data_IF_037397828234
#
_entry.id   IF_037397828234
#
_cell.length_a   1.000
_cell.length_b   1.000
_cell.length_c   1.000
_cell.angle_alpha   90.00
_cell.angle_beta   90.00
_cell.angle_gamma   90.00
#
_symmetry.space_group_name_H-M   'P 1'
#
loop_
_entity.id
_entity.type
_entity.pdbx_description
1 polymer ?
#
# COMPACT_ATOMS: atom_id res chain seq x y z
N UNK A 1 1.32 29.12 32.83
CA UNK A 1 0.73 28.37 32.76
C UNK A 1 -0.70 28.05 31.82
N UNK A 2 -0.30 27.27 30.94
CA UNK A 2 -1.32 26.65 29.45
C UNK A 2 -2.81 26.99 29.93
N UNK A 3 -3.11 28.19 29.88
CA UNK A 3 -4.72 28.17 29.67
C UNK A 3 -5.87 27.19 29.21
N UNK A 4 -6.39 26.16 29.76
CA UNK A 4 -6.73 24.98 28.29
C UNK A 4 -8.22 25.04 28.82
N UNK A 5 -8.95 25.09 27.68
CA UNK A 5 -10.36 25.36 27.39
C UNK A 5 -10.92 24.54 28.19
N UNK A 6 -12.29 24.42 29.19
CA UNK A 6 -12.75 23.81 29.96
C UNK A 6 -13.37 22.15 29.26
N UNK A 7 -13.46 21.42 29.84
CA UNK A 7 -13.92 19.87 29.52
C UNK A 7 -15.74 20.25 29.16
N UNK A 8 -16.59 20.84 30.05
CA UNK A 8 -17.40 21.45 29.10
C UNK A 8 -17.55 21.97 28.12
N UNK A 9 -17.07 23.25 27.64
CA UNK A 9 -16.79 24.05 26.80
C UNK A 9 -16.41 23.36 24.98
N UNK A 10 -15.47 22.18 25.71
CA UNK A 10 -14.79 21.06 24.68
C UNK A 10 -15.92 20.38 24.00
N UNK A 11 -16.68 19.88 24.94
CA UNK A 11 -17.29 18.61 24.61
C UNK A 11 -19.15 19.35 23.58
N UNK A 12 -19.08 20.79 24.25
CA UNK A 12 -19.91 21.69 23.64
C UNK A 12 -19.64 21.90 22.25
N UNK A 13 -18.48 22.50 21.81
CA UNK A 13 -17.59 22.36 20.61
C UNK A 13 -17.36 21.46 19.85
N UNK A 14 -17.43 20.09 20.46
CA UNK A 14 -17.27 18.83 19.70
C UNK A 14 -18.70 18.54 19.52
N UNK A 15 -19.49 18.73 19.83
CA UNK A 15 -21.14 18.46 19.31
C UNK A 15 -21.31 18.65 18.23
N UNK A 16 -20.71 20.42 18.03
CA UNK A 16 -21.19 20.93 17.10
C UNK A 16 -20.17 21.05 15.48
N UNK A 17 -19.04 20.60 15.84
CA UNK A 17 -17.97 20.79 15.03
C UNK A 17 -17.38 19.35 14.82
N UNK A 18 -17.71 18.50 15.71
CA UNK A 18 -16.92 17.74 15.09
C UNK A 18 -18.61 16.38 15.41
N UNK A 19 -19.40 16.10 14.35
CA UNK A 19 -20.54 15.37 14.87
C UNK A 19 -20.59 14.17 14.14
N UNK A 20 -19.52 13.50 13.81
CA UNK A 20 -19.20 11.87 13.47
C UNK A 20 -18.75 11.28 14.62
N UNK A 21 -17.95 11.91 15.39
CA UNK A 21 -17.92 11.23 16.72
C UNK A 21 -18.93 11.53 17.84
N UNK A 22 -19.12 11.13 18.72
CA UNK A 22 -19.60 11.57 20.20
C UNK A 22 -18.47 12.79 21.07
N UNK A 23 -19.41 13.32 21.85
CA UNK A 23 -18.69 14.43 22.40
C UNK A 23 -17.79 14.06 23.37
N UNK A 24 -17.55 13.01 24.14
CA UNK A 24 -16.80 12.75 25.22
C UNK A 24 -15.25 11.87 24.08
N UNK A 25 -16.04 11.01 23.03
CA UNK A 25 -14.25 10.92 22.20
C UNK A 25 -14.17 11.81 21.40
N UNK A 26 -14.69 12.99 21.06
CA UNK A 26 -13.86 14.04 20.55
C UNK A 26 -13.59 14.92 21.57
N UNK A 27 -13.45 14.77 22.37
CA UNK A 27 -12.88 15.49 23.54
C UNK A 27 -11.65 15.01 24.34
N UNK A 28 -11.63 13.65 23.43
CA UNK A 28 -10.10 12.94 24.09
C UNK A 28 -9.02 13.53 23.50
N UNK A 29 -9.39 14.28 21.94
CA UNK A 29 -8.53 14.83 21.29
C UNK A 29 -8.74 16.44 21.04
N UNK A 30 -8.29 17.12 22.23
CA UNK A 30 -8.75 18.25 22.18
C UNK A 30 -8.64 19.31 21.30
N UNK A 31 -7.09 19.42 20.21
CA UNK A 31 -6.55 20.19 19.75
C UNK A 31 -7.76 19.76 18.12
N UNK A 32 -7.67 18.46 18.25
CA UNK A 32 -8.50 18.35 16.42
C UNK A 32 -10.25 19.45 16.69
N UNK A 33 -10.29 19.58 18.09
CA UNK A 33 -11.84 20.26 18.55
C UNK A 33 -11.60 21.65 18.18
N UNK A 34 -10.24 22.15 18.87
CA UNK A 34 -10.08 23.86 18.27
C UNK A 34 -9.46 23.73 17.02
N UNK A 35 -9.23 22.99 16.55
CA UNK A 35 -8.96 22.73 15.30
C UNK A 35 -10.02 23.25 14.01
N UNK A 36 -11.26 22.54 14.45
CA UNK A 36 -12.39 22.26 14.02
C UNK A 36 -12.96 24.21 14.32
N UNK A 37 -12.60 24.42 15.23
CA UNK A 37 -13.58 25.78 15.60
C UNK A 37 -12.58 26.54 14.77
N UNK A 38 -11.25 27.02 15.08
CA UNK A 38 -10.83 27.73 14.00
C UNK A 38 -10.65 27.88 12.53
N UNK A 39 -11.29 26.62 12.11
CA UNK A 39 -11.43 26.34 10.80
C UNK A 39 -12.97 27.03 10.69
N UNK A 40 -13.93 26.69 11.32
CA UNK A 40 -15.57 27.02 11.18
C UNK A 40 -15.95 27.45 12.33
N UNK A 41 -15.31 27.71 12.80
CA UNK A 41 -16.07 28.54 14.26
C UNK A 41 -16.83 29.73 13.52
N UNK A 42 -18.11 30.18 14.52
CA UNK A 42 -18.62 31.50 14.13
C UNK A 42 -17.46 32.38 15.12
N UNK A 43 -17.76 34.01 14.70
CA UNK A 43 -17.07 35.00 15.12
C UNK A 43 -16.84 34.86 16.99
N UNK A 44 -18.27 34.74 17.13
CA UNK A 44 -18.04 34.51 18.84
C UNK A 44 -17.76 33.55 19.73
N UNK A 45 -17.46 32.33 18.68
CA UNK A 45 -16.46 31.16 19.29
C UNK A 45 -15.40 31.26 19.14
N UNK A 46 -14.77 31.73 17.79
CA UNK A 46 -13.18 32.01 17.46
C UNK A 46 -12.72 33.13 18.64
N UNK A 47 -13.48 33.82 18.84
CA UNK A 47 -13.28 35.33 20.04
C UNK A 47 -13.32 34.22 21.64
N UNK A 48 -14.38 34.02 21.44
CA UNK A 48 -14.21 32.96 22.91
C UNK A 48 -13.32 32.08 23.30
N UNK A 49 -12.44 31.12 22.28
CA UNK A 49 -11.26 30.54 21.98
C UNK A 49 -10.11 31.32 22.70
N UNK A 50 -9.93 31.88 21.64
CA UNK A 50 -8.81 33.21 21.44
C UNK A 50 -9.02 33.85 23.33
N UNK A 51 -9.95 34.19 23.73
CA UNK A 51 -9.95 34.81 25.15
C UNK A 51 -9.54 33.51 26.17
N UNK A 52 -9.78 32.30 26.11
CA UNK A 52 -9.94 31.42 26.76
C UNK A 52 -8.42 30.82 26.90
N UNK A 53 -7.58 30.83 25.28
CA UNK A 53 -6.34 29.62 25.05
C UNK A 53 -5.26 30.60 24.83
N UNK A 54 -5.55 31.80 24.63
CA UNK A 54 -4.38 32.72 24.19
C UNK A 54 -3.70 32.39 22.86
N UNK A 55 -2.83 33.05 22.51
CA UNK A 55 -2.35 33.30 21.43
C UNK A 55 -1.24 32.26 21.06
N UNK A 56 -0.66 31.58 21.96
CA UNK A 56 0.59 30.38 21.75
C UNK A 56 0.22 29.16 22.23
N UNK A 57 -1.23 29.30 22.85
CA UNK A 57 -1.83 27.76 22.55
C UNK A 57 -2.10 27.70 21.11
N UNK A 58 -2.96 28.51 20.28
CA UNK A 58 -3.84 28.73 19.26
C UNK A 58 -2.37 28.60 18.09
N UNK A 59 -1.42 29.12 18.48
CA UNK A 59 0.11 28.72 17.53
C UNK A 59 0.52 27.22 17.35
N UNK A 60 0.72 26.75 18.53
CA UNK A 60 0.88 25.42 18.69
C UNK A 60 -0.25 24.12 17.60
N UNK A 61 -1.37 25.00 18.24
CA UNK A 61 -2.59 23.71 17.59
C UNK A 61 -2.04 23.88 16.13
N UNK A 62 -1.76 25.60 15.29
CA UNK A 62 -1.92 25.89 13.74
C UNK A 62 -0.55 25.04 13.08
N UNK A 63 0.38 24.98 14.40
CA UNK A 63 1.61 24.35 13.76
C UNK A 63 2.05 23.20 13.68
N UNK A 64 0.85 22.52 14.24
CA UNK A 64 1.32 21.16 14.52
C UNK A 64 -0.43 20.40 13.79
N UNK A 65 -1.10 21.87 12.72
CA UNK A 65 -2.27 21.13 11.84
C UNK A 65 -1.91 20.05 11.00
N UNK A 66 -2.85 18.81 10.88
CA UNK A 66 -2.74 17.86 10.08
C UNK A 66 -3.12 18.49 8.51
N UNK A 67 -2.61 17.83 7.39
CA UNK A 67 -3.13 17.94 6.55
C UNK A 67 -4.67 17.45 6.14
N UNK A 68 -5.45 18.67 5.75
CA UNK A 68 -6.93 18.61 5.31
C UNK A 68 -7.81 19.17 6.70
N UNK A 69 -6.85 19.54 7.46
CA UNK A 69 -7.92 20.25 8.86
C UNK A 69 -7.84 21.46 8.94
N UNK A 70 -7.71 22.44 7.82
CA UNK A 70 -7.84 23.78 7.27
C UNK A 70 -8.22 23.80 6.28
N UNK A 71 -9.02 24.88 6.09
CA UNK A 71 -9.27 25.11 3.92
C UNK A 71 -8.05 26.63 4.32
N UNK A 72 -8.03 26.83 2.71
CA UNK A 72 -7.03 27.76 2.40
C UNK A 72 -6.94 29.21 3.26
N UNK A 73 -8.26 29.74 3.80
CA UNK A 73 -8.72 31.20 3.76
C UNK A 73 -8.82 30.93 5.26
N UNK A 74 -9.06 30.01 5.90
CA UNK A 74 -8.83 29.71 7.78
C UNK A 74 -7.18 29.28 7.62
N UNK A 75 -6.46 28.98 6.97
CA UNK A 75 -4.58 28.64 7.10
C UNK A 75 -4.02 30.30 7.20
N UNK A 76 -4.70 31.27 5.89
CA UNK A 76 -3.82 32.65 5.68
C UNK A 76 -4.43 33.53 7.01
N UNK A 77 -5.95 33.40 7.32
CA UNK A 77 -6.44 34.24 8.38
C UNK A 77 -5.47 34.30 9.86
N UNK A 78 -5.31 32.82 10.09
CA UNK A 78 -4.53 32.21 11.12
C UNK A 78 -3.02 32.58 11.23
N UNK A 79 -2.82 32.24 10.23
CA UNK A 79 -1.60 32.44 9.97
C UNK A 79 -0.63 34.08 10.20
N UNK A 80 -1.63 34.57 9.73
CA UNK A 80 -1.71 36.35 9.83
C UNK A 80 -1.57 37.07 11.29
N UNK A 81 -3.16 36.52 11.37
CA UNK A 81 -3.69 36.59 13.35
C UNK A 81 -2.64 36.39 14.26
N UNK A 82 -1.97 35.23 13.76
CA UNK A 82 -1.17 35.12 15.25
C UNK A 82 0.25 35.28 15.03
N UNK A 83 0.77 36.24 13.80
CA UNK A 83 2.13 36.16 13.57
C UNK A 83 3.16 35.42 12.95
N UNK A 84 2.57 34.72 12.30
CA UNK A 84 3.37 33.11 12.12
C UNK A 84 3.64 33.76 9.82
N UNK A 85 2.92 34.71 9.51
CA UNK A 85 3.10 35.27 8.40
C UNK A 85 3.30 36.29 8.17
N UNK A 86 3.67 37.02 6.83
CA UNK A 86 3.87 38.21 6.57
C UNK A 86 3.38 38.26 4.93
N UNK A 87 3.38 39.50 4.22
CA UNK A 87 3.20 39.89 2.90
C UNK A 87 3.70 39.08 2.00
N UNK A 88 4.85 38.72 2.21
CA UNK A 88 5.97 38.13 1.54
C UNK A 88 5.72 36.36 1.82
N UNK A 89 5.39 36.00 2.99
CA UNK A 89 6.22 34.66 3.35
C UNK A 89 4.91 34.24 4.57
N UNK A 90 3.99 33.48 3.36
CA UNK A 90 2.82 32.26 3.78
C UNK A 90 3.49 31.07 4.02
N UNK A 91 3.21 30.67 5.43
CA UNK A 91 3.90 29.01 5.48
C UNK A 91 2.79 28.55 4.45
N UNK A 92 3.61 27.53 4.33
CA UNK A 92 2.72 26.56 3.28
C UNK A 92 1.69 25.59 4.11
N UNK A 93 0.85 25.25 3.28
CA UNK A 93 -0.81 24.79 4.37
C UNK A 93 -0.56 23.35 4.30
N UNK A 94 -0.63 22.40 5.65
CA UNK A 94 -0.45 21.40 5.61
C UNK A 94 -0.83 20.35 4.17
N UNK A 95 -0.38 20.03 3.35
CA UNK A 95 -0.87 19.08 2.36
C UNK A 95 -0.26 17.62 2.63
N UNK A 96 -1.29 16.57 2.01
CA UNK A 96 -0.76 15.27 2.22
C UNK A 96 0.31 14.81 1.51
N UNK A 97 1.57 15.23 2.14
CA UNK A 97 2.21 14.29 1.00
C UNK A 97 1.66 13.04 0.32
N UNK A 98 1.16 13.22 -0.85
CA UNK A 98 0.35 12.25 -1.51
C UNK A 98 1.97 11.00 -2.09
N UNK A 99 2.22 10.24 -1.58
CA UNK A 99 3.42 9.55 -2.16
C UNK A 99 2.92 9.07 -3.32
N UNK A 100 3.14 9.58 -4.15
CA UNK A 100 2.70 9.24 -5.67
C UNK A 100 3.83 8.04 -6.03
N UNK A 101 3.24 7.17 -5.97
CA UNK A 101 4.14 5.43 -6.22
C UNK A 101 5.02 6.39 -7.47
N UNK A 102 5.98 5.82 -7.11
CA UNK A 102 7.07 5.99 -8.10
C UNK A 102 6.50 4.93 -8.95
N UNK A 103 7.05 5.35 -10.48
CA UNK A 103 6.55 4.88 -11.81
C UNK A 103 7.67 3.93 -12.55
N UNK A 104 7.20 2.46 -12.81
CA UNK A 104 8.09 1.97 -13.74
C UNK A 104 7.44 1.29 -15.30
N UNK A 105 8.08 1.43 -15.97
CA UNK A 105 7.56 0.45 -17.22
C UNK A 105 7.98 -0.99 -16.88
N UNK A 106 6.69 -1.59 -17.55
CA UNK A 106 6.29 -2.79 -16.83
C UNK A 106 6.73 -3.85 -18.13
N UNK A 107 7.38 -4.79 -17.86
CA UNK A 107 7.49 -6.06 -19.12
C UNK A 107 7.00 -6.83 -19.31
N UNK A 108 5.50 -6.09 -20.32
CA UNK A 108 4.50 -6.46 -20.54
C UNK A 108 4.65 -7.63 -21.44
N UNK A 109 5.49 -7.79 -22.31
CA UNK A 109 6.09 -9.19 -23.03
C UNK A 109 5.86 -10.27 -22.44
N UNK A 110 6.23 -10.27 -21.53
CA UNK A 110 6.33 -11.36 -20.76
C UNK A 110 5.07 -12.14 -20.50
N UNK A 111 3.95 -11.52 -20.68
CA UNK A 111 2.69 -11.74 -20.37
C UNK A 111 2.42 -12.26 -21.32
N UNK A 112 1.77 -13.66 -21.87
CA UNK A 112 0.93 -14.33 -22.58
C UNK A 112 0.11 -14.16 -22.87
N UNK A 113 -0.46 -13.89 -24.34
CA UNK A 113 -1.59 -13.35 -25.15
C UNK A 113 -3.13 -13.14 -23.86
N UNK A 114 -3.58 -14.17 -23.08
CA UNK A 114 -4.33 -14.35 -22.47
C UNK A 114 -4.26 -13.37 -21.64
N UNK A 115 -3.31 -13.02 -20.73
CA UNK A 115 -2.92 -11.95 -19.91
C UNK A 115 -3.10 -10.54 -20.52
N UNK A 116 -2.21 -10.70 -21.34
CA UNK A 116 -2.44 -8.97 -22.01
C UNK A 116 -3.51 -8.92 -22.57
N UNK A 117 -4.17 -9.87 -22.89
CA UNK A 117 -5.79 -9.46 -23.44
C UNK A 117 -6.45 -8.77 -21.90
N UNK A 118 -6.51 -9.69 -20.67
CA UNK A 118 -6.90 -8.92 -19.52
C UNK A 118 -6.28 -7.89 -18.58
N UNK A 119 -5.05 -7.75 -18.98
CA UNK A 119 -4.42 -6.39 -18.37
C UNK A 119 -5.12 -5.02 -18.22
N UNK A 120 -5.59 -4.38 -19.35
CA UNK A 120 -6.43 -3.06 -19.40
C UNK A 120 -7.37 -2.83 -17.98
N UNK A 121 -7.81 -4.75 -18.01
CA UNK A 121 -9.59 -4.55 -17.30
C UNK A 121 -9.06 -4.35 -16.12
N UNK A 122 -7.93 -4.84 -15.69
CA UNK A 122 -6.98 -4.80 -14.34
C UNK A 122 -7.27 -3.41 -13.43
N UNK A 123 -7.30 -2.51 -14.01
CA UNK A 123 -6.69 -1.37 -13.70
C UNK A 123 -8.23 -0.23 -11.93
N UNK A 124 -8.89 -1.55 -12.31
CA UNK A 124 -9.79 -1.27 -11.32
C UNK A 124 -9.35 -1.84 -9.44
N UNK A 125 -8.55 -2.75 -9.46
CA UNK A 125 -7.54 -3.33 -8.46
C UNK A 125 -6.96 -2.33 -7.71
N UNK A 126 -6.50 -0.96 -8.11
CA UNK A 126 -5.74 -0.06 -7.76
C UNK A 126 -6.22 0.77 -6.46
N UNK A 127 -7.60 1.06 -7.56
CA UNK A 127 -9.02 1.67 -6.33
C UNK A 127 -9.67 0.88 -5.44
N UNK A 128 -9.15 -0.05 -5.81
CA UNK A 128 -9.77 -1.29 -4.41
C UNK A 128 -8.90 -1.56 -3.30
N UNK A 129 -7.56 -0.90 -3.29
CA UNK A 129 -6.59 -0.93 -2.96
C UNK A 129 -5.78 -2.41 -2.65
N UNK A 130 -5.49 -3.16 -3.87
CA UNK A 130 -5.17 -4.00 -4.23
C UNK A 130 -3.40 -3.59 -4.66
N UNK A 131 -2.55 -4.64 -4.58
CA UNK A 131 -1.02 -5.13 -4.88
C UNK A 131 -0.70 -5.84 -5.37
N UNK A 132 -0.26 -5.82 -6.56
CA UNK A 132 0.33 -7.00 -7.50
C UNK A 132 1.67 -7.56 -6.78
N UNK A 133 1.58 -9.03 -6.34
CA UNK A 133 2.25 -9.89 -5.96
C UNK A 133 2.80 -10.92 -6.32
N UNK A 134 3.56 -12.01 -5.77
CA UNK A 134 3.85 -13.32 -6.39
C UNK A 134 5.00 -12.82 -7.75
N UNK A 135 4.54 -14.12 -8.60
CA UNK A 135 5.51 -14.48 -9.96
C UNK A 135 5.80 -13.20 -10.92
N UNK A 136 3.98 -12.96 -11.07
CA UNK A 136 4.17 -12.01 -12.44
C UNK A 136 4.45 -10.43 -12.00
N UNK A 137 4.18 -10.00 -10.40
CA UNK A 137 4.95 -8.70 -9.86
C UNK A 137 6.68 -8.73 -10.13
N UNK A 138 7.11 -9.89 -9.81
CA UNK A 138 8.84 -9.58 -10.44
C UNK A 138 8.68 -10.34 -11.77
N UNK A 139 7.91 -10.90 -12.87
CA UNK A 139 8.25 -11.00 -14.30
C UNK A 139 8.09 -9.50 -14.70
N UNK A 140 7.06 -8.42 -14.10
CA UNK A 140 6.81 -7.39 -15.05
C UNK A 140 8.18 -6.41 -14.55
N UNK A 141 8.48 -6.41 -13.31
CA UNK A 141 9.74 -5.63 -12.78
C UNK A 141 11.06 -5.87 -13.85
N UNK A 142 11.34 -7.22 -14.32
CA UNK A 142 12.27 -8.00 -14.50
C UNK A 142 12.35 -8.25 -15.79
N UNK A 143 11.45 -8.78 -16.52
CA UNK A 143 11.20 -9.36 -17.73
C UNK A 143 12.04 -10.59 -17.92
N UNK A 144 12.34 -11.78 -16.60
CA UNK A 144 13.08 -12.38 -16.36
C UNK A 144 12.63 -13.87 -16.97
N UNK A 145 11.52 -14.00 -17.26
CA UNK A 145 10.61 -15.38 -17.63
C UNK A 145 9.14 -14.99 -17.43
N UNK A 146 8.18 -15.63 -18.35
CA UNK A 146 6.39 -15.80 -19.05
C UNK A 146 6.21 -15.96 -17.38
N UNK A 147 4.98 -15.18 -17.13
CA UNK A 147 4.18 -15.41 -15.90
C UNK A 147 2.92 -15.78 -16.40
N UNK A 148 1.89 -16.28 -15.46
CA UNK A 148 0.61 -16.91 -16.00
C UNK A 148 -0.41 -16.34 -14.88
N UNK A 149 0.31 -15.79 -13.97
CA UNK A 149 -0.92 -15.68 -12.66
C UNK A 149 -0.73 -14.50 -12.35
N UNK A 150 -1.99 -13.52 -11.63
CA UNK A 150 -2.23 -12.72 -11.38
C UNK A 150 -2.73 -13.00 -9.41
N UNK A 151 -1.79 -12.11 -8.84
CA UNK A 151 -1.91 -12.60 -7.14
C UNK A 151 -2.05 -11.20 -6.89
N UNK A 152 -3.25 -10.70 -6.41
CA UNK A 152 -3.41 -9.24 -5.59
C UNK A 152 -3.85 -9.62 -4.23
N UNK A 153 -3.08 -8.58 -3.69
CA UNK A 153 -2.94 -8.59 -2.21
C UNK A 153 -3.74 -7.05 -1.68
N UNK A 154 -4.47 -7.63 -0.57
CA UNK A 154 -4.82 -6.35 0.46
C UNK A 154 -4.86 -6.28 2.03
N UNK A 155 -4.78 -5.69 2.74
CA UNK A 155 -4.93 -5.54 3.99
C UNK A 155 -6.33 -5.23 4.29
N UNK A 156 -7.06 -4.99 3.83
CA UNK A 156 -8.55 -4.69 3.81
C UNK A 156 -9.50 -6.32 3.77
N UNK A 157 -9.86 -6.41 4.34
CA UNK A 157 -11.37 -7.74 4.21
C UNK A 157 -11.77 -7.78 2.76
N UNK A 158 -12.12 -8.97 2.17
CA UNK A 158 -12.07 -8.64 0.79
C UNK A 158 -13.86 -8.46 1.01
N UNK A 159 -14.17 -8.11 0.11
CA UNK A 159 -15.44 -7.51 -0.36
C UNK A 159 -15.63 -8.03 -1.40
N UNK A 160 -16.03 -9.44 -2.13
CA UNK A 160 -16.40 -10.06 -3.04
C UNK A 160 -17.44 -9.12 -4.03
N UNK A 161 -18.30 -8.57 -3.44
CA UNK A 161 -19.23 -7.99 -4.29
C UNK A 161 -18.89 -6.42 -4.91
N UNK A 162 -17.88 -5.85 -4.03
CA UNK A 162 -17.30 -4.20 -4.84
C UNK A 162 -16.43 -5.28 -5.71
N UNK A 163 -15.70 -6.38 -5.87
CA UNK A 163 -14.57 -6.57 -6.80
C UNK A 163 -15.95 -7.20 -8.33
N UNK A 164 -16.47 -7.95 -8.18
CA UNK A 164 -17.71 -8.51 -9.13
C UNK A 164 -17.87 -7.05 -9.57
N UNK A 165 -18.50 -6.03 -9.03
CA UNK A 165 -19.48 -4.70 -9.72
C UNK A 165 -18.32 -4.11 -10.27
N UNK A 166 -16.72 -4.28 -9.71
CA UNK A 166 -15.86 -3.16 -10.48
C UNK A 166 -14.94 -3.92 -11.59
N UNK A 167 -15.01 -5.18 -11.29
CA UNK A 167 -14.20 -6.02 -12.68
C UNK A 167 -15.15 -7.17 -12.90
N UNK A 168 -15.48 -6.56 -14.17
CA UNK A 168 -17.08 -7.22 -14.82
C UNK A 168 -16.44 -8.78 -15.54
N UNK A 169 -15.00 -8.82 -15.47
CA UNK A 169 -14.55 -9.90 -16.13
C UNK A 169 -14.89 -11.46 -15.25
N UNK A 170 -14.93 -10.67 -13.85
CA UNK A 170 -14.99 -11.62 -13.16
C UNK A 170 -16.48 -12.40 -13.25
N UNK A 171 -17.54 -11.76 -13.53
CA UNK A 171 -18.92 -12.29 -13.63
C UNK A 171 -18.98 -13.64 -14.39
N UNK A 172 -17.90 -13.88 -15.28
CA UNK A 172 -18.21 -14.73 -16.84
C UNK A 172 -16.63 -16.20 -16.01
N UNK A 173 -16.33 -15.64 -14.98
CA UNK A 173 -15.17 -16.51 -14.53
C UNK A 173 -15.53 -17.48 -13.68
N UNK A 174 -14.58 -18.57 -14.00
CA UNK A 174 -14.94 -19.78 -12.67
C UNK A 174 -14.28 -19.42 -11.77
N UNK A 175 -14.85 -19.83 -10.83
CA UNK A 175 -14.49 -19.77 -9.30
C UNK A 175 -13.88 -21.18 -9.02
N UNK A 176 -12.65 -21.19 -8.55
CA UNK A 176 -11.57 -22.29 -8.17
C UNK A 176 -11.53 -22.41 -6.51
N UNK A 177 -11.83 -21.32 -6.04
CA UNK A 177 -11.71 -20.94 -4.97
C UNK A 177 -12.66 -19.53 -4.31
N UNK A 178 -13.16 -19.81 -3.40
CA UNK A 178 -14.39 -18.57 -2.41
C UNK A 178 -14.37 -18.99 -1.14
N UNK A 179 -13.29 -18.49 -0.29
CA UNK A 179 -13.17 -18.26 1.42
C UNK A 179 -13.14 -17.06 1.92
N UNK A 180 -13.57 -16.47 3.11
CA UNK A 180 -13.68 -15.06 3.37
C UNK A 180 -12.61 -14.36 3.04
N UNK A 181 -11.55 -14.66 3.15
CA UNK A 181 -10.27 -13.58 2.58
C UNK A 181 -9.48 -14.06 1.42
N UNK A 182 -10.15 -15.30 0.98
CA UNK A 182 -9.41 -15.93 -0.93
C UNK A 182 -10.62 -16.00 -1.66
N UNK A 183 -9.92 -15.40 -2.83
CA UNK A 183 -11.00 -15.25 -3.89
C UNK A 183 -10.06 -15.64 -5.39
N UNK A 184 -10.48 -17.33 -5.68
CA UNK A 184 -9.49 -17.38 -7.08
C UNK A 184 -10.29 -17.69 -8.09
N UNK A 185 -10.24 -16.75 -9.21
CA UNK A 185 -11.12 -17.03 -10.37
C UNK A 185 -10.33 -17.55 -11.54
N UNK A 186 -10.84 -18.19 -12.59
CA UNK A 186 -9.80 -18.51 -13.73
C UNK A 186 -10.94 -17.86 -14.74
N UNK A 187 -10.10 -17.13 -15.46
CA UNK A 187 -10.73 -16.33 -17.04
C UNK A 187 -10.24 -16.90 -17.85
N UNK A 188 -11.56 -17.44 -18.56
CA UNK A 188 -11.21 -17.95 -19.97
C UNK A 188 -11.35 -17.38 -21.28
N UNK A 189 -10.71 -16.98 -22.25
CA UNK A 189 -10.56 -16.83 -23.49
C UNK A 189 -10.57 -17.87 -24.90
N UNK A 190 -11.90 -18.48 -24.77
CA UNK A 190 -12.03 -19.39 -25.65
C UNK A 190 -11.58 -21.14 -24.88
N UNK A 191 -11.81 -22.17 -26.08
CA UNK A 191 -11.78 -23.57 -25.71
C UNK A 191 -10.22 -24.02 -25.07
N UNK A 192 -8.87 -22.97 -25.78
CA UNK A 192 -7.58 -23.99 -25.49
C UNK A 192 -7.16 -23.21 -24.02
N UNK A 193 -6.23 -24.73 -23.76
CA UNK A 193 -5.71 -24.97 -22.25
C UNK A 193 -4.96 -23.63 -22.23
N UNK A 194 -3.88 -23.05 -23.17
CA UNK A 194 -3.29 -21.53 -23.22
C UNK A 194 -4.37 -20.50 -23.24
N UNK A 195 -5.29 -20.12 -23.44
CA UNK A 195 -6.18 -19.03 -23.43
C UNK A 195 -7.20 -18.86 -21.91
N UNK A 196 -6.52 -19.19 -20.76
CA UNK A 196 -6.86 -18.77 -19.47
C UNK A 196 -6.24 -18.49 -18.68
N UNK A 197 -6.78 -17.25 -17.60
CA UNK A 197 -6.02 -16.82 -16.65
C UNK A 197 -6.65 -16.68 -15.24
N UNK A 198 -5.45 -17.45 -14.80
CA UNK A 198 -5.62 -17.74 -13.13
C UNK A 198 -5.71 -15.84 -12.22
N UNK A 199 -6.99 -15.71 -11.88
CA UNK A 199 -6.98 -14.31 -10.75
C UNK A 199 -7.01 -14.43 -9.45
N UNK A 200 -5.83 -14.27 -8.45
CA UNK A 200 -6.55 -14.94 -6.88
C UNK A 200 -6.36 -13.11 -6.46
N UNK A 201 -7.15 -13.26 -5.47
CA UNK A 201 -7.20 -11.91 -4.32
C UNK A 201 -7.40 -12.72 -2.84
N UNK A 202 -6.43 -11.79 -2.02
CA UNK A 202 -6.29 -12.16 -0.76
C UNK A 202 -6.08 -10.79 0.03
N UNK A 203 -6.86 -11.09 1.00
CA UNK A 203 -7.56 -9.94 1.94
C UNK A 203 -7.33 -9.94 3.40
N UNK A 204 -7.51 -9.31 4.01
CA UNK A 204 -7.10 -9.53 5.50
C UNK A 204 -5.57 -9.85 5.80
N UNK A 205 -4.68 -9.47 5.46
CA UNK A 205 -3.54 -9.80 5.71
C UNK A 205 -2.99 -8.88 6.75
N UNK A 206 -2.52 -9.91 7.64
CA UNK A 206 -1.85 -9.30 8.57
C UNK A 206 -0.66 -8.29 8.81
N UNK A 207 -0.04 -8.36 7.47
CA UNK A 207 1.67 -8.08 7.19
C UNK A 207 1.32 -6.93 6.58
N UNK A 208 2.76 -6.07 6.74
CA UNK A 208 2.91 -5.02 6.00
C UNK A 208 3.65 -4.54 4.80
N UNK A 209 4.13 -3.26 4.93
CA UNK A 209 5.04 -3.25 3.70
C UNK A 209 6.08 -2.58 4.05
N UNK A 210 7.77 -3.12 3.61
CA UNK A 210 9.06 -2.26 3.94
C UNK A 210 8.63 -1.51 3.31
N UNK A 211 8.82 -1.40 2.05
CA UNK A 211 9.11 -0.37 1.15
C UNK A 211 7.54 -0.23 0.00
N UNK A 212 7.69 1.26 -0.66
CA UNK A 212 6.50 1.70 -1.40
C UNK A 212 6.43 0.85 -2.42
N UNK A 213 5.11 0.16 -2.99
CA UNK A 213 5.02 -0.27 -4.57
C UNK A 213 4.86 1.12 -5.50
N UNK A 214 5.26 0.02 -6.24
CA UNK A 214 5.33 1.52 -7.60
C UNK A 214 4.07 1.21 -8.58
N UNK A 215 3.30 2.42 -9.32
CA UNK A 215 2.75 2.61 -10.44
C UNK A 215 3.29 1.72 -11.67
N UNK A 216 2.62 1.16 -11.97
CA UNK A 216 3.16 0.90 -13.87
C UNK A 216 3.02 1.91 -14.37
N UNK A 217 3.72 2.06 -15.58
CA UNK A 217 3.51 3.60 -16.53
C UNK A 217 2.23 3.58 -17.35
N UNK A 218 1.55 2.85 -17.44
CA UNK A 218 0.39 2.91 -18.16
C UNK A 218 -0.88 3.07 -16.92
N UNK A 219 -0.89 3.17 -15.43
CA UNK A 219 -1.43 3.52 -14.77
C UNK A 219 -2.11 2.25 -14.29
N UNK A 220 -2.30 0.95 -14.47
CA UNK A 220 -2.88 -0.30 -14.76
C UNK A 220 -2.84 -1.03 -13.29
N UNK A 221 -1.53 -1.14 -12.88
CA UNK A 221 -1.34 -1.54 -11.48
C UNK A 221 -0.85 -0.77 -10.73
N UNK A 222 -0.55 -1.13 -9.26
CA UNK A 222 0.46 -0.85 -8.19
C UNK A 222 1.26 -2.41 -7.87
N UNK A 223 3.06 -2.40 -8.51
CA UNK A 223 3.35 -3.54 -8.18
C UNK A 223 4.15 -3.44 -6.62
N UNK A 224 4.21 -5.10 -6.11
CA UNK A 224 5.07 -4.46 -4.93
C UNK A 224 6.63 -4.47 -5.01
N UNK A 225 7.35 -3.69 -4.31
CA UNK A 225 8.66 -3.21 -4.55
C UNK A 225 9.40 -4.89 -4.50
N UNK A 226 10.31 -4.88 -4.91
CA UNK A 226 11.36 -6.26 -5.03
C UNK A 226 11.72 -6.82 -3.66
N UNK A 227 12.15 -5.74 -2.48
CA UNK A 227 12.48 -6.13 -1.26
C UNK A 227 11.19 -7.33 -0.79
N UNK A 228 9.96 -6.47 -0.86
CA UNK A 228 8.74 -7.35 -0.35
C UNK A 228 8.80 -8.34 -1.03
N UNK A 229 8.74 -8.31 -2.68
CA UNK A 229 9.02 -9.46 -3.14
C UNK A 229 9.70 -10.65 -3.01
N UNK A 230 11.48 -10.34 -2.46
CA UNK A 230 12.42 -10.84 -1.94
C UNK A 230 11.57 -11.66 -0.51
N UNK A 231 11.16 -10.83 0.51
CA UNK A 231 10.70 -11.67 1.84
C UNK A 231 9.23 -12.61 0.95
N UNK A 232 8.54 -12.63 0.54
CA UNK A 232 7.37 -13.53 -0.09
C UNK A 232 8.31 -14.67 -0.17
N UNK A 233 8.98 -14.53 -1.32
CA UNK A 233 9.85 -15.50 -1.90
C UNK A 233 10.42 -16.29 -1.25
N UNK A 234 11.33 -15.60 0.00
CA UNK A 234 12.13 -16.21 0.58
C UNK A 234 10.82 -17.52 1.34
N UNK A 235 9.62 -17.16 2.20
CA UNK A 235 8.88 -17.60 2.72
C UNK A 235 8.14 -18.88 2.02
N UNK A 236 7.89 -18.34 0.48
CA UNK A 236 7.47 -19.75 -0.08
C UNK A 236 8.54 -20.70 -0.46
N UNK A 237 10.02 -20.33 -0.50
CA UNK A 237 10.45 -22.13 -1.18
C UNK A 237 11.37 -22.68 0.31
N UNK A 238 10.37 -22.28 1.42
CA UNK A 238 10.17 -23.15 2.82
C UNK A 238 9.20 -23.90 2.84
N UNK A 239 8.31 -23.69 1.52
CA UNK A 239 6.96 -24.88 1.83
C UNK A 239 6.54 -25.52 0.45
N UNK A 240 7.55 -25.03 -0.48
CA UNK A 240 7.28 -25.75 -1.96
C UNK A 240 8.40 -25.51 -2.51
N UNK A 241 9.21 -26.37 -3.28
CA UNK A 241 10.28 -27.10 -4.67
C UNK A 241 10.10 -26.68 -5.60
N UNK A 242 9.78 -25.55 -5.84
CA UNK A 242 9.52 -25.08 -7.70
C UNK A 242 10.75 -24.73 -8.40
N UNK A 243 11.21 -24.76 -9.12
CA UNK A 243 12.44 -24.17 -9.79
C UNK A 243 11.98 -22.61 -10.12
N UNK A 244 10.64 -22.19 -10.46
CA UNK A 244 10.25 -21.11 -10.92
C UNK A 244 10.38 -20.02 -9.77
N UNK A 245 10.09 -20.46 -8.32
CA UNK A 245 10.38 -19.52 -7.31
C UNK A 245 12.06 -19.18 -6.92
N UNK A 246 12.97 -20.16 -7.54
CA UNK A 246 14.46 -20.06 -7.57
C UNK A 246 14.50 -19.34 -8.51
N UNK A 247 14.20 -19.36 -9.97
CA UNK A 247 14.70 -18.31 -10.87
C UNK A 247 14.11 -17.02 -10.53
N UNK A 248 12.70 -16.53 -9.82
CA UNK A 248 12.54 -15.90 -9.46
C UNK A 248 13.63 -14.48 -8.59
N UNK A 249 13.74 -15.36 -7.48
CA UNK A 249 14.75 -15.36 -6.34
C UNK A 249 16.63 -14.63 -7.39
N UNK A 250 17.02 -15.70 -8.04
CA UNK A 250 17.92 -15.35 -8.65
C UNK A 250 18.20 -14.41 -9.67
N UNK A 251 17.06 -14.00 -10.47
CA UNK A 251 16.45 -12.62 -11.14
C UNK A 251 16.75 -11.47 -10.38
N UNK A 252 15.98 -11.47 -9.00
CA UNK A 252 16.12 -10.36 -8.21
C UNK A 252 17.74 -9.58 -7.62
N UNK A 253 18.47 -10.94 -7.35
CA UNK A 253 19.50 -10.90 -6.95
C UNK A 253 20.67 -10.34 -8.00
N UNK A 254 20.16 -10.40 -9.10
CA UNK A 254 20.75 -10.21 -10.30
C UNK A 254 20.71 -8.63 -10.83
N UNK A 255 18.96 -8.44 -10.57
CA UNK A 255 19.35 -7.06 -10.34
C UNK A 255 19.69 -6.11 -9.16
N UNK A 256 20.71 -6.70 -8.21
CA UNK A 256 20.76 -6.26 -6.94
C UNK A 256 20.18 -5.87 -5.77
N UNK A 257 19.10 -6.89 -6.02
CA UNK A 257 18.41 -7.33 -4.57
C UNK A 257 19.26 -7.97 -3.64
N UNK A 258 19.12 -7.32 -2.44
CA UNK A 258 19.51 -8.05 -1.47
C UNK A 258 18.83 -9.03 -0.61
N UNK A 259 19.51 -10.31 -0.54
CA UNK A 259 19.01 -11.32 0.08
C UNK A 259 18.70 -11.65 1.20
N UNK A 260 20.35 -10.59 2.08
CA UNK A 260 19.58 -10.35 3.68
C UNK A 260 18.94 -9.55 3.99
N UNK A 261 18.80 -8.64 3.34
CA UNK A 261 17.85 -7.35 3.41
C UNK A 261 16.24 -8.20 3.24
N UNK A 262 16.16 -8.50 2.30
CA UNK A 262 14.94 -9.59 2.02
C UNK A 262 14.29 -10.72 2.65
N UNK A 263 15.25 -10.92 3.71
CA UNK A 263 15.11 -12.07 4.81
C UNK A 263 15.16 -11.16 5.88
N UNK A 264 15.55 -9.79 6.04
CA UNK A 264 15.13 -9.27 7.44
C UNK A 264 14.11 -8.79 6.90
N UNK A 265 13.37 -8.16 5.70
CA UNK A 265 12.43 -8.20 5.54
C UNK A 265 11.10 -9.32 5.79
N UNK A 266 11.18 -10.10 5.46
CA UNK A 266 10.39 -11.59 5.84
C UNK A 266 10.35 -11.74 7.18
N UNK A 267 11.17 -11.54 8.01
CA UNK A 267 10.92 -11.26 9.80
C UNK A 267 10.40 -10.49 10.15
N UNK A 268 10.26 -9.25 9.24
CA UNK A 268 9.37 -8.43 10.55
C UNK A 268 7.96 -8.62 9.34
N UNK A 269 7.78 -8.76 8.47
CA UNK A 269 6.48 -9.52 7.51
C UNK A 269 5.45 -10.25 8.58
N UNK A 270 6.63 -11.11 8.89
CA UNK A 270 6.02 -13.05 8.75
C UNK A 270 6.00 -12.97 10.41
N UNK A 271 6.94 -12.13 11.08
CA UNK A 271 7.29 -12.09 12.70
C UNK A 271 7.82 -13.58 13.36
N UNK A 272 7.79 -14.02 14.13
CA UNK A 272 8.39 -15.10 15.13
C UNK A 272 8.42 -16.34 13.99
N UNK A 273 7.55 -16.74 13.76
CA UNK A 273 7.16 -17.77 12.60
C UNK A 273 8.30 -17.70 11.55
N UNK A 274 8.58 -17.31 10.73
CA UNK A 274 9.73 -17.08 10.13
C UNK A 274 11.01 -17.19 10.56
N UNK A 275 11.39 -17.93 10.35
CA UNK A 275 12.87 -18.42 10.69
C UNK A 275 13.78 -18.18 9.74
N UNK A 276 15.08 -16.87 9.44
CA UNK A 276 15.76 -16.85 8.52
C UNK A 276 16.57 -17.43 8.31
N UNK A 277 16.94 -18.82 9.30
CA UNK A 277 18.11 -19.84 8.72
C UNK A 277 17.36 -20.87 7.67
N UNK A 278 15.90 -21.35 8.09
CA UNK A 278 15.14 -22.04 7.30
C UNK A 278 15.35 -21.70 5.59
N UNK A 279 14.89 -20.36 5.60
CA UNK A 279 14.98 -19.65 4.23
C UNK A 279 16.27 -19.73 3.39
N UNK A 280 16.93 -19.67 4.42
CA UNK A 280 18.85 -19.54 3.71
C UNK A 280 19.12 -20.92 3.06
N UNK A 281 18.91 -22.20 4.39
CA UNK A 281 19.13 -23.23 3.81
C UNK A 281 18.19 -23.60 2.85
N UNK A 282 17.04 -23.22 2.58
CA UNK A 282 16.31 -23.31 1.48
C UNK A 282 16.73 -23.15 -0.05
N UNK A 283 17.19 -22.00 -0.52
CA UNK A 283 17.82 -21.41 -1.28
C UNK A 283 18.84 -21.89 -1.81
N UNK A 284 19.79 -22.88 -1.10
CA UNK A 284 20.74 -23.46 -1.85
C UNK A 284 20.85 -24.98 -1.62
N UNK A 285 19.48 -25.68 -1.21
CA UNK A 285 18.89 -26.79 -1.16
C UNK A 285 18.25 -27.01 -3.01
N UNK A 286 19.11 -27.55 -3.73
CA UNK A 286 18.39 -27.55 -4.91
C UNK A 286 17.94 -29.39 -5.14
N UNK A 287 17.29 -29.56 -4.05
CA UNK A 287 16.73 -31.27 -4.32
C UNK A 287 15.80 -31.08 -4.13
N UNK A 288 14.52 -32.39 -4.80
CA UNK A 288 13.34 -32.32 -4.74
C UNK A 288 12.69 -31.12 -5.42
N UNK A 289 11.16 -31.65 -6.16
CA UNK A 289 10.27 -30.83 -7.42
C UNK A 289 10.76 -31.15 -8.34
N UNK A 290 10.57 -29.70 -8.96
CA UNK A 290 11.29 -28.91 -10.52
C UNK A 290 12.54 -29.05 -10.31
N UNK A 291 13.93 -28.90 -9.37
CA UNK A 291 14.93 -28.31 -8.78
C UNK A 291 15.76 -28.30 -9.82
N UNK A 292 15.72 -29.62 -9.84
CA UNK A 292 16.99 -30.27 -11.49
C UNK A 292 16.91 -28.93 -12.69
N UNK A 293 16.04 -28.67 -12.84
CA UNK A 293 15.82 -27.99 -13.88
C UNK A 293 16.15 -26.71 -13.83
N UNK A 294 16.94 -25.80 -12.65
CA UNK A 294 17.86 -25.05 -12.42
C UNK A 294 19.33 -24.85 -13.22
N UNK A 295 19.65 -23.89 -14.09
CA UNK A 295 21.03 -23.54 -14.44
C UNK A 295 21.80 -23.36 -13.20
N UNK A 296 23.17 -23.79 -13.55
CA UNK A 296 24.18 -23.90 -12.80
C UNK A 296 24.18 -22.28 -12.63
N UNK A 297 23.94 -21.08 -13.41
CA UNK A 297 24.10 -20.14 -13.28
C UNK A 297 23.10 -19.63 -12.29
N UNK A 298 21.80 -19.98 -11.99
CA UNK A 298 21.01 -19.90 -11.49
C UNK A 298 21.67 -20.18 -9.80
N UNK A 299 21.81 -21.44 -9.75
CA UNK A 299 22.45 -22.30 -8.14
C UNK A 299 23.95 -21.05 -8.15
N UNK A 300 24.83 -20.89 -8.66
CA UNK A 300 25.85 -20.36 -8.46
C UNK A 300 25.36 -18.71 -8.09
N UNK A 301 24.57 -17.92 -8.56
CA UNK A 301 24.21 -16.80 -8.04
C UNK A 301 23.71 -17.04 -6.46
N UNK A 302 22.38 -17.86 -6.58
CA UNK A 302 21.76 -17.95 -4.69
C UNK A 302 23.52 -18.50 -3.70
N UNK A 303 23.91 -19.34 -4.46
CA UNK A 303 25.07 -19.80 -3.74
C UNK A 303 26.08 -18.98 -2.80
N UNK A 304 26.44 -17.31 -3.80
CA UNK A 304 26.80 -16.42 -3.91
C UNK A 304 26.10 -15.44 -2.45
N UNK A 305 25.35 -15.19 -3.27
CA UNK A 305 24.03 -14.11 -2.70
C UNK A 305 23.46 -14.93 -1.11
N UNK A 306 23.91 -16.13 -0.78
CA UNK A 306 23.28 -16.19 0.60
C UNK A 306 24.81 -16.72 1.66
N UNK A 307 26.07 -16.59 0.80
CA UNK A 307 27.27 -16.56 1.21
C UNK A 307 27.43 -15.36 1.75
N UNK A 308 27.18 -14.36 1.06
CA UNK A 308 27.32 -12.95 1.56
C UNK A 308 26.57 -12.22 2.31
N UNK A 309 25.42 -13.28 2.91
CA UNK A 309 25.01 -12.72 4.50
C UNK A 309 25.28 -13.15 5.22
N UNK A 310 26.44 -12.42 6.44
CA UNK A 310 26.62 -12.07 7.05
C UNK A 310 25.87 -11.42 8.39
N UNK A 311 25.59 -10.82 8.57
CA UNK A 311 24.64 -10.06 9.41
C UNK A 311 23.20 -9.55 8.28
N UNK A 312 21.96 -10.22 9.25
CA UNK A 312 20.74 -9.26 8.92
C UNK A 312 20.60 -7.73 9.22
N UNK A 313 19.93 -6.88 8.25
CA UNK A 313 20.34 -5.70 8.20
C UNK A 313 18.94 -5.23 9.08
N UNK A 314 18.71 -4.06 9.56
CA UNK A 314 17.62 -3.57 10.73
C UNK A 314 16.98 -3.14 9.76
N UNK A 315 15.60 -3.17 9.71
CA UNK A 315 14.30 -3.10 8.58
C UNK A 315 12.86 -3.02 9.68
N UNK A 316 12.51 -2.17 9.48
CA UNK A 316 11.01 -1.35 9.97
C UNK A 316 10.16 -2.09 8.56
N UNK A 317 8.53 -2.36 9.16
CA UNK A 317 7.10 -1.95 8.42
C UNK A 317 7.28 -0.33 8.37
N UNK A 318 7.23 0.09 6.97
CA UNK A 318 7.18 1.32 6.56
C UNK A 318 5.41 1.38 6.61
N UNK A 319 4.34 0.60 6.68
CA UNK A 319 3.06 0.72 6.80
C UNK A 319 2.60 -0.69 6.77
N UNK A 320 1.45 -0.98 7.63
CA UNK A 320 0.65 -1.58 7.47
C UNK A 320 -0.34 -1.59 6.30
N UNK A 321 -0.61 -0.49 5.50
CA UNK A 321 -1.31 -0.42 4.14
C UNK A 321 -0.72 -1.20 3.20
N UNK A 322 -0.62 -2.21 2.53
CA UNK A 322 0.10 -2.80 1.12
C UNK A 322 0.05 -1.81 -0.01
N UNK A 323 -1.11 -1.39 -0.70
CA UNK A 323 -1.03 0.04 -1.40
C UNK A 323 -0.58 1.77 -0.48
N UNK A 324 -0.59 2.47 -1.71
CA UNK A 324 -0.19 3.54 -1.80
C UNK A 324 -1.38 4.60 -2.28
N UNK A 325 -1.85 6.07 -1.32
CA UNK A 325 -2.83 6.46 -2.97
C UNK A 325 -1.96 6.97 -3.96
N UNK A 326 -2.96 6.42 -4.76
CA UNK A 326 -2.42 6.72 -6.41
C UNK A 326 -3.37 8.18 -6.95
N UNK A 327 -2.87 9.28 -7.31
CA UNK A 327 -3.11 10.85 -7.70
C UNK A 327 -3.30 10.14 -9.50
N UNK A 328 -4.82 10.25 -9.92
CA UNK A 328 -5.30 9.50 -10.83
C UNK A 328 -5.14 10.80 -12.06
N UNK A 329 -5.14 12.30 -11.65
CA UNK A 329 -4.90 12.92 -12.39
C UNK A 329 -3.19 12.76 -13.34
N UNK A 330 -2.59 11.88 -13.14
CA UNK A 330 -1.38 11.28 -13.59
C UNK A 330 -1.22 10.29 -14.95
N UNK A 331 -3.10 9.68 -14.91
CA UNK A 331 -3.36 8.93 -15.37
C UNK A 331 -4.79 8.90 -16.15
N UNK A 332 -4.59 10.08 -16.79
CA UNK A 332 -6.22 10.34 -17.97
C UNK A 332 -7.03 9.73 -18.36
N UNK A 333 -6.18 8.47 -18.75
CA UNK A 333 -6.88 7.33 -19.26
C UNK A 333 -7.60 6.25 -18.52
N UNK A 334 -7.78 6.04 -17.01
CA UNK A 334 -7.66 5.38 -16.01
C UNK A 334 -9.55 5.97 -15.24
N UNK A 335 -10.32 5.61 -15.72
CA UNK A 335 -11.36 6.44 -15.13
C UNK A 335 -11.66 5.97 -13.43
N UNK A 336 -11.90 7.37 -12.87
CA UNK A 336 -11.61 6.84 -10.95
C UNK A 336 -13.17 6.38 -11.07
N UNK A 337 -13.18 4.82 -9.90
CA UNK A 337 -14.65 4.17 -9.64
C UNK A 337 -14.95 6.04 -8.86
N UNK A 338 -16.61 5.63 -9.04
CA UNK A 338 -16.97 6.77 -8.66
C UNK A 338 -17.83 5.79 -7.67
N UNK A 339 -17.40 5.68 -6.06
CA UNK A 339 -17.73 4.88 -5.04
C UNK A 339 -19.35 6.40 -4.52
N UNK A 340 -20.53 5.90 -5.19
CA UNK A 340 -21.78 5.99 -4.18
C UNK A 340 -21.30 6.07 -2.58
N UNK A 341 -20.62 6.81 -1.79
CA UNK A 341 -20.75 6.56 -0.50
C UNK A 341 -22.43 6.67 -0.18
N UNK A 342 -22.90 5.68 0.22
CA UNK A 342 -24.13 5.93 0.90
C UNK A 342 -24.31 7.45 1.77
N UNK A 343 -25.41 8.54 1.85
CA UNK A 343 -24.96 9.69 2.83
C UNK A 343 -25.64 9.34 3.83
#
# INVERSE_FOLDING_TARGET
>A
MMTRISDIELKRLAAKYIWWNTPDEAAQCPDRVITQVMNLGSYSEVEGLVAQMGSDALRHVLTHAKPGEFNERSWAYWNYRLGLADIDHMPPMPTRKICVAAIFTPHTDVLPPAQRRLWPELSPANQLGFVLYGGTAIALRLGHRPSVDFDFFTHHQLDKEVIRKFMPFTATAEVLQDRPNTYTILVRYGDTTNNHVRVSFFGGLPFGRVADPEMTDDGVLQVAALDDLMAHKAKVIRQRFEAKDYRDIAAMVDAGVSVGRGIATARQMFGVQFQPIESLKAMVCFQGGDLATLSGQHRQTLITAVRSVKRLPDVSIKSSALCVPVDFHLFPHVQPIQCDRPR
#
